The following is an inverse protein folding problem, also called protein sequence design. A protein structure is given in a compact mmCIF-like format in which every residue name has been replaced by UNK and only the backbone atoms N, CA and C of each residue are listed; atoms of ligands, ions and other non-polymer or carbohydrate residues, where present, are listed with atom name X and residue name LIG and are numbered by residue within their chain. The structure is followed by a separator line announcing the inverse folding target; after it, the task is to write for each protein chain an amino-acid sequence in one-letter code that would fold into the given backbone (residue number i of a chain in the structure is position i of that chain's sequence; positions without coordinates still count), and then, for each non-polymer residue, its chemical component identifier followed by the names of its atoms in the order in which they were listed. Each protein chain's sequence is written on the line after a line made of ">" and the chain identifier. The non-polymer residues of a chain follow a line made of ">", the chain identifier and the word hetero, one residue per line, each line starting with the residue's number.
data_IF_579387362447
#
_entry.id   IF_579387362447
#
_cell.length_a   1.000
_cell.length_b   1.000
_cell.length_c   1.000
_cell.angle_alpha   90.00
_cell.angle_beta   90.00
_cell.angle_gamma   90.00
#
_symmetry.space_group_name_H-M   'P 1'
#
loop_
_entity.id
_entity.type
_entity.pdbx_description
1 polymer ?
#
# COMPACT_ATOMS: atom_id res chain seq x y z
N UNK A 1 19.84 8.88 25.05
CA UNK A 1 20.17 10.00 24.23
C UNK A 1 20.93 10.04 23.16
N UNK A 2 19.96 10.00 22.08
CA UNK A 2 20.92 9.84 20.73
C UNK A 2 21.76 11.08 20.35
N UNK A 3 22.96 11.01 20.17
CA UNK A 3 23.98 11.89 20.01
C UNK A 3 23.54 12.45 18.85
N UNK A 4 23.19 12.31 17.86
CA UNK A 4 22.34 13.54 16.96
C UNK A 4 21.55 14.46 17.27
N UNK A 5 20.83 14.45 18.24
CA UNK A 5 19.84 15.41 18.91
C UNK A 5 21.06 16.56 19.85
N UNK A 6 21.15 17.31 19.43
CA UNK A 6 21.97 18.57 20.06
C UNK A 6 20.70 19.51 21.43
N UNK A 7 20.53 19.33 22.36
CA UNK A 7 20.08 20.08 22.88
C UNK A 7 19.48 21.67 22.05
N UNK A 8 19.82 22.34 21.43
CA UNK A 8 19.61 23.26 20.60
C UNK A 8 18.44 22.87 19.54
N UNK A 9 18.73 21.74 18.68
CA UNK A 9 18.06 21.31 17.66
C UNK A 9 16.41 20.53 18.89
N UNK A 10 16.54 20.13 20.23
CA UNK A 10 15.51 19.53 20.77
C UNK A 10 14.69 20.85 20.78
N UNK A 11 15.27 22.21 21.21
CA UNK A 11 14.37 23.29 21.40
C UNK A 11 13.77 23.85 20.46
N UNK A 12 14.70 24.30 19.07
CA UNK A 12 13.98 24.06 17.83
C UNK A 12 12.74 23.93 17.76
N UNK A 13 12.88 22.56 17.33
CA UNK A 13 11.80 21.43 17.46
C UNK A 13 10.54 21.63 18.62
N UNK A 14 10.56 21.80 19.67
CA UNK A 14 9.83 21.97 20.38
C UNK A 14 8.86 23.62 20.24
N UNK A 15 9.99 24.62 19.69
CA UNK A 15 8.82 25.58 19.48
C UNK A 15 8.45 25.52 18.47
N UNK A 16 8.87 24.48 17.31
CA UNK A 16 8.07 24.67 15.90
C UNK A 16 7.33 24.33 15.63
N UNK A 17 7.10 22.97 16.75
CA UNK A 17 5.70 22.17 16.61
C UNK A 17 4.62 22.90 18.14
N UNK A 18 4.94 23.68 18.74
CA UNK A 18 4.42 24.22 19.44
C UNK A 18 4.10 22.94 20.93
N UNK A 19 5.02 22.28 21.67
CA UNK A 19 5.29 21.19 22.17
C UNK A 19 5.10 22.02 23.66
N UNK A 20 5.01 22.91 23.93
CA UNK A 20 5.18 23.73 25.60
C UNK A 20 3.68 24.07 25.62
N UNK A 21 2.77 24.01 23.96
CA UNK A 21 1.44 24.14 24.49
C UNK A 21 0.80 22.99 24.95
N UNK A 22 -0.57 23.40 25.85
CA UNK A 22 -1.28 22.30 25.97
C UNK A 22 -2.08 20.68 25.25
N UNK A 23 -1.77 20.01 25.31
CA UNK A 23 -1.93 18.87 24.08
C UNK A 23 -3.51 19.42 22.92
N UNK A 24 -4.07 19.41 23.81
CA UNK A 24 -5.31 19.94 23.00
C UNK A 24 -5.34 21.02 22.01
N UNK A 25 -4.25 21.89 22.54
CA UNK A 25 -3.88 23.25 21.33
C UNK A 25 -2.95 22.67 20.42
N UNK A 26 -2.17 21.63 20.55
CA UNK A 26 -1.46 20.76 19.53
C UNK A 26 -1.77 20.68 18.64
N UNK A 27 -2.86 19.67 19.01
CA UNK A 27 -4.01 18.88 17.90
C UNK A 27 -4.57 19.99 17.26
N UNK A 28 -4.68 21.14 17.76
CA UNK A 28 -6.02 21.84 17.02
C UNK A 28 -5.25 22.40 15.69
N UNK A 29 -3.73 22.92 15.78
CA UNK A 29 -2.79 22.91 15.30
C UNK A 29 -2.68 22.34 13.74
N UNK A 30 -2.48 21.08 14.58
CA UNK A 30 -2.07 19.78 13.70
C UNK A 30 -3.50 19.59 12.71
N UNK A 31 -4.52 19.13 13.02
CA UNK A 31 -5.92 19.26 12.02
C UNK A 31 -5.92 20.80 11.72
N UNK A 32 -5.37 22.01 11.85
CA UNK A 32 -5.45 23.35 10.86
C UNK A 32 -4.40 23.13 9.77
N UNK A 33 -3.47 22.62 9.98
CA UNK A 33 -2.16 22.59 9.31
C UNK A 33 -2.14 21.26 8.39
N UNK A 34 -2.94 20.30 9.12
CA UNK A 34 -3.65 18.77 7.92
C UNK A 34 -4.88 19.38 6.99
N UNK A 35 -6.04 20.12 7.15
CA UNK A 35 -6.70 20.73 6.63
C UNK A 35 -6.91 22.12 5.40
N UNK A 36 -5.93 22.49 5.90
CA UNK A 36 -4.91 23.86 4.67
C UNK A 36 -3.83 23.05 3.64
N UNK A 37 -3.85 21.90 4.05
CA UNK A 37 -3.29 21.31 2.98
C UNK A 37 -0.95 21.66 3.41
N UNK A 38 -1.22 22.47 4.71
CA UNK A 38 0.09 23.13 4.65
C UNK A 38 1.21 22.10 5.51
N UNK A 39 0.43 20.73 5.93
CA UNK A 39 1.33 20.14 6.32
C UNK A 39 2.78 19.52 6.07
N UNK A 40 3.92 19.24 6.14
CA UNK A 40 5.49 19.08 5.85
C UNK A 40 5.61 17.75 5.93
N UNK A 41 6.25 16.82 5.70
CA UNK A 41 6.97 15.60 5.72
C UNK A 41 8.23 15.83 6.33
N UNK A 42 8.45 15.65 7.68
CA UNK A 42 9.76 15.85 8.56
C UNK A 42 10.84 15.00 7.85
N UNK A 43 10.75 14.05 7.12
CA UNK A 43 12.09 13.08 6.73
C UNK A 43 11.89 13.55 5.20
N UNK A 44 11.60 14.38 4.66
CA UNK A 44 11.60 14.74 2.96
C UNK A 44 11.55 16.16 2.44
N UNK A 45 11.07 16.62 3.56
CA UNK A 45 10.60 18.24 3.74
C UNK A 45 9.73 18.45 2.35
N UNK A 46 8.91 17.21 2.17
CA UNK A 46 7.83 17.38 1.20
C UNK A 46 6.26 18.04 1.33
N UNK A 47 5.54 18.66 0.64
CA UNK A 47 3.85 18.49 0.96
C UNK A 47 3.12 17.49 1.23
N UNK A 48 2.62 16.86 2.59
CA UNK A 48 2.21 15.71 2.75
C UNK A 48 1.32 14.91 1.83
N UNK A 49 0.44 16.18 1.82
CA UNK A 49 -0.82 15.44 0.22
C UNK A 49 -0.47 15.22 -1.06
N UNK A 50 0.64 15.43 -1.25
CA UNK A 50 0.97 15.51 -2.69
C UNK A 50 2.09 13.84 -2.54
N UNK A 51 2.57 13.85 -1.21
CA UNK A 51 2.67 12.27 -0.72
C UNK A 51 2.15 10.85 -0.43
N UNK A 52 1.06 11.35 -0.14
CA UNK A 52 -0.40 11.09 0.42
C UNK A 52 -1.12 10.46 -1.19
N UNK A 53 -0.96 11.65 -2.36
CA UNK A 53 -1.89 11.50 -3.00
C UNK A 53 -0.95 10.29 -4.40
N UNK A 54 0.33 10.55 -4.30
CA UNK A 54 1.02 9.57 -4.94
C UNK A 54 1.04 7.99 -4.70
N UNK A 55 1.14 7.92 -3.45
CA UNK A 55 0.60 6.78 -3.12
C UNK A 55 -0.79 6.07 -2.73
N UNK A 56 -1.36 6.97 -2.50
CA UNK A 56 -3.16 6.49 -3.19
C UNK A 56 -3.30 6.07 -3.96
N UNK A 57 -2.44 7.13 -5.49
CA UNK A 57 -2.91 6.27 -6.65
C UNK A 57 -2.03 5.33 -7.21
N UNK A 58 -0.61 4.73 -6.55
CA UNK A 58 -0.29 3.65 -6.93
C UNK A 58 -0.96 2.27 -6.12
N UNK A 59 -1.89 2.95 -5.01
CA UNK A 59 -3.05 1.72 -4.18
C UNK A 59 -4.25 1.57 -5.01
N UNK A 60 -4.24 2.36 -5.78
CA UNK A 60 -5.87 2.57 -5.98
C UNK A 60 -5.51 1.84 -7.70
N UNK A 61 -4.81 2.00 -8.40
CA UNK A 61 -4.18 0.96 -9.38
C UNK A 61 -4.26 -0.85 -9.08
N UNK A 62 -3.24 -1.05 -8.01
CA UNK A 62 -3.03 -2.34 -7.46
C UNK A 62 -4.54 -2.96 -6.84
N UNK A 63 -5.76 -1.71 -6.06
CA UNK A 63 -6.98 -2.02 -5.85
C UNK A 63 -7.92 -2.61 -7.20
N UNK A 64 -7.58 -1.80 -8.16
CA UNK A 64 -8.41 -1.91 -9.51
C UNK A 64 -8.31 -3.03 -10.09
N UNK A 65 -7.11 -3.34 -10.24
CA UNK A 65 -6.39 -4.03 -11.34
C UNK A 65 -6.31 -5.72 -10.09
N UNK A 66 -6.46 -5.30 -9.38
CA UNK A 66 -6.63 -7.08 -8.28
C UNK A 66 -8.38 -7.10 -8.49
N UNK A 67 -9.21 -5.81 -8.59
CA UNK A 67 -10.83 -6.08 -8.46
C UNK A 67 -10.75 -6.83 -9.30
N UNK A 68 -10.64 -6.36 -10.41
CA UNK A 68 -10.93 -6.96 -12.30
C UNK A 68 -10.74 -8.34 -11.91
N UNK A 69 -9.60 -8.91 -11.92
CA UNK A 69 -8.97 -10.09 -11.70
C UNK A 69 -9.84 -11.00 -11.01
N UNK A 70 -10.13 -10.36 -9.50
CA UNK A 70 -11.14 -11.38 -8.54
C UNK A 70 -11.78 -11.63 -8.79
N UNK A 71 -13.02 -10.66 -9.69
CA UNK A 71 -13.91 -10.98 -10.25
C UNK A 71 -14.12 -11.43 -11.55
N UNK A 72 -13.29 -11.74 -12.52
CA UNK A 72 -13.09 -12.45 -13.49
C UNK A 72 -13.03 -13.69 -13.49
N UNK A 73 -12.69 -14.40 -11.97
CA UNK A 73 -12.22 -15.41 -11.32
C UNK A 73 -13.53 -16.51 -10.41
N UNK A 74 -13.37 -15.08 -9.53
CA UNK A 74 -14.53 -15.49 -8.72
C UNK A 74 -16.40 -15.56 -9.41
N UNK A 75 -16.24 -14.58 -9.89
CA UNK A 75 -17.89 -14.91 -10.55
C UNK A 75 -18.07 -16.06 -11.64
N UNK A 76 -17.32 -16.39 -12.55
CA UNK A 76 -17.46 -17.71 -13.07
C UNK A 76 -17.66 -19.13 -12.18
N UNK A 77 -16.45 -18.90 -11.53
CA UNK A 77 -16.54 -20.47 -10.70
C UNK A 77 -17.74 -19.92 -9.99
N UNK A 78 -17.92 -19.24 -8.64
CA UNK A 78 -19.10 -19.15 -8.05
C UNK A 78 -20.58 -19.30 -8.95
N UNK A 79 -20.65 -18.84 -10.08
CA UNK A 79 -21.98 -18.77 -10.59
C UNK A 79 -22.07 -20.43 -10.96
N UNK A 80 -21.33 -20.93 -12.00
CA UNK A 80 -21.05 -22.07 -11.93
C UNK A 80 -21.33 -23.52 -10.89
N UNK A 81 -20.57 -22.90 -9.73
CA UNK A 81 -20.60 -23.51 -8.74
C UNK A 81 -22.24 -24.13 -8.27
N UNK A 82 -22.78 -22.62 -8.11
CA UNK A 82 -24.30 -22.50 -7.50
C UNK A 82 -25.36 -22.81 -8.31
N UNK A 83 -24.82 -22.87 -10.16
CA UNK A 83 -25.84 -23.60 -10.51
C UNK A 83 -25.78 -25.17 -10.95
N UNK A 84 -24.43 -25.83 -10.82
CA UNK A 84 -24.40 -27.07 -10.59
C UNK A 84 -24.31 -27.75 -8.72
N UNK A 85 -25.00 -27.37 -8.20
CA UNK A 85 -25.11 -27.47 -6.38
C UNK A 85 -24.97 -29.32 -6.21
N UNK A 86 -23.76 -29.11 -5.33
CA UNK A 86 -23.64 -30.62 -4.96
C UNK A 86 -23.55 -31.34 -6.07
N UNK A 87 -23.12 -31.20 -7.51
CA UNK A 87 -22.05 -32.00 -8.33
C UNK A 87 -20.24 -31.30 -7.65
N UNK A 88 -19.84 -32.67 -8.79
CA UNK A 88 -18.54 -32.33 -8.91
C UNK A 88 -17.68 -31.17 -8.86
N UNK A 89 -18.37 -30.27 -9.73
CA UNK A 89 -17.85 -29.32 -9.78
C UNK A 89 -17.90 -27.79 -8.51
N UNK A 90 -18.68 -27.92 -8.10
CA UNK A 90 -18.94 -26.87 -6.70
C UNK A 90 -18.50 -27.71 -5.94
N UNK A 91 -17.60 -28.92 -5.68
CA UNK A 91 -17.28 -29.57 -4.23
C UNK A 91 -15.66 -29.71 -4.63
N UNK A 92 -15.51 -29.81 -5.96
CA UNK A 92 -14.24 -29.53 -6.41
C UNK A 92 -13.73 -27.93 -5.69
N UNK A 93 -14.72 -26.91 -6.58
CA UNK A 93 -14.30 -25.63 -6.10
C UNK A 93 -14.05 -25.08 -4.91
N UNK A 94 -15.25 -25.34 -4.16
CA UNK A 94 -15.17 -25.31 -2.50
C UNK A 94 -13.80 -26.28 -1.53
N UNK A 95 -13.65 -27.03 -2.32
CA UNK A 95 -12.30 -28.02 -2.14
C UNK A 95 -10.46 -27.06 -1.90
N UNK A 96 -10.85 -26.62 -3.34
CA UNK A 96 -9.80 -25.50 -3.56
C UNK A 96 -9.79 -24.24 -3.11
N UNK A 97 -11.07 -23.66 -2.67
CA UNK A 97 -11.03 -22.45 -1.88
C UNK A 97 -10.91 -22.78 -1.06
N UNK A 98 -11.19 -23.83 0.11
CA UNK A 98 -10.75 -23.84 1.75
C UNK A 98 -9.73 -24.37 1.37
N UNK A 99 -8.86 -25.06 0.57
CA UNK A 99 -7.12 -25.36 0.43
C UNK A 99 -6.35 -23.87 0.44
N UNK A 100 -6.80 -23.38 -0.21
CA UNK A 100 -6.07 -21.75 -0.78
C UNK A 100 -6.25 -20.78 0.81
N UNK A 101 -7.55 -20.83 1.37
CA UNK A 101 -7.82 -20.02 2.49
C UNK A 101 -6.44 -20.46 3.85
N UNK A 102 -6.59 -22.04 3.56
CA UNK A 102 -5.70 -22.66 4.45
C UNK A 102 -4.41 -21.78 4.18
N UNK A 103 -3.86 -21.20 2.91
CA UNK A 103 -2.33 -21.47 3.28
C UNK A 103 -2.53 -19.39 3.87
N UNK A 104 -1.28 -19.20 4.29
CA UNK A 104 -0.81 -17.72 4.70
C UNK A 104 -0.93 -17.27 3.52
N UNK A 105 -1.44 -15.28 3.41
CA UNK A 105 -1.50 -14.90 1.97
C UNK A 105 -0.23 -14.96 1.71
N UNK A 106 0.28 -14.40 3.00
CA UNK A 106 1.84 -13.70 2.58
C UNK A 106 2.78 -14.75 2.02
N UNK A 107 2.83 -15.79 2.63
CA UNK A 107 3.71 -17.27 1.95
C UNK A 107 3.11 -17.38 0.55
N UNK A 108 1.61 -17.64 -0.04
CA UNK A 108 1.31 -17.65 -0.98
C UNK A 108 2.05 -16.58 -1.97
N UNK A 109 1.32 -15.38 -1.52
CA UNK A 109 2.09 -13.91 -2.24
C UNK A 109 4.07 -14.17 -2.65
N UNK A 110 4.71 -14.80 -1.50
CA UNK A 110 6.08 -15.15 -1.72
C UNK A 110 6.35 -16.45 -3.07
N UNK A 111 5.43 -17.47 -2.56
CA UNK A 111 5.98 -18.64 -3.80
C UNK A 111 5.33 -17.42 -5.09
N UNK A 112 4.38 -17.18 -5.07
CA UNK A 112 3.78 -16.34 -6.61
C UNK A 112 5.36 -15.50 -6.86
N UNK A 113 5.75 -14.44 -6.14
CA UNK A 113 6.69 -13.69 -6.53
C UNK A 113 8.31 -14.79 -6.69
N UNK A 114 8.44 -15.62 -6.15
CA UNK A 114 9.62 -16.32 -6.91
C UNK A 114 9.22 -16.76 -8.39
N UNK A 115 8.27 -17.43 -8.55
CA UNK A 115 7.82 -17.66 -9.57
C UNK A 115 7.69 -17.27 -10.75
N UNK A 116 7.12 -16.14 -10.58
CA UNK A 116 7.35 -14.94 -11.30
C UNK A 116 8.37 -14.38 -12.03
N UNK A 117 9.28 -14.18 -10.85
CA UNK A 117 10.88 -13.69 -10.91
C UNK A 117 11.79 -14.49 -11.98
N UNK A 118 11.75 -15.95 -11.37
CA UNK A 118 12.04 -16.95 -12.25
C UNK A 118 11.70 -17.70 -13.65
N UNK A 119 10.17 -17.27 -13.72
CA UNK A 119 9.77 -17.83 -15.01
C UNK A 119 9.24 -16.72 -16.12
N UNK A 120 9.50 -15.53 -15.77
CA UNK A 120 9.23 -14.54 -16.44
C UNK A 120 10.22 -13.51 -16.15
N UNK A 121 11.07 -13.31 -15.53
CA UNK A 121 12.15 -12.20 -14.88
C UNK A 121 11.68 -11.00 -14.95
N UNK A 122 10.84 -10.97 -14.38
CA UNK A 122 9.75 -9.51 -14.73
C UNK A 122 10.15 -8.77 -13.43
N UNK A 123 10.61 -7.44 -12.78
CA UNK A 123 10.77 -7.17 -11.34
C UNK A 123 9.00 -6.98 -10.51
N UNK A 124 9.43 -7.06 -8.95
CA UNK A 124 8.13 -7.46 -8.71
C UNK A 124 8.00 -6.64 -7.64
N UNK A 125 9.23 -5.69 -7.52
CA UNK A 125 9.38 -4.30 -6.06
C UNK A 125 9.11 -3.10 -7.04
N UNK A 126 8.18 -2.63 -6.37
CA UNK A 126 8.12 -1.27 -7.13
C UNK A 126 7.13 -0.98 -7.87
N UNK A 127 6.57 0.36 -8.04
CA UNK A 127 5.85 0.92 -9.02
C UNK A 127 6.85 1.80 -10.46
N UNK A 128 8.22 1.49 -10.21
CA UNK A 128 9.17 2.11 -10.98
C UNK A 128 10.54 0.86 -10.60
N UNK A 129 11.07 0.77 -11.73
CA UNK A 129 12.09 -0.02 -11.72
C UNK A 129 13.49 1.29 -11.35
N UNK A 130 14.18 0.87 -10.28
CA UNK A 130 15.59 1.59 -9.78
C UNK A 130 16.34 1.68 -10.98
N UNK A 131 16.65 3.06 -11.15
CA UNK A 131 17.50 3.29 -12.21
C UNK A 131 17.43 3.98 -13.65
N UNK A 132 15.62 3.11 -14.01
CA UNK A 132 15.06 3.57 -15.18
C UNK A 132 14.54 4.88 -15.64
N UNK A 133 14.62 5.82 -13.93
CA UNK A 133 13.50 6.81 -14.27
C UNK A 133 14.16 8.08 -14.84
N UNK A 134 14.99 7.79 -15.65
CA UNK A 134 15.74 9.04 -16.65
C UNK A 134 15.65 8.26 -17.82
N UNK A 135 14.95 7.39 -18.93
CA UNK A 135 15.01 7.44 -20.14
C UNK A 135 13.34 7.93 -20.70
N UNK A 136 13.92 7.98 -22.16
CA UNK A 136 13.01 8.92 -22.83
C UNK A 136 12.12 9.42 -23.05
N UNK A 137 11.17 8.41 -22.05
CA UNK A 137 9.58 7.94 -22.72
C UNK A 137 8.83 8.03 -21.62
N UNK A 138 9.58 9.24 -20.07
CA UNK A 138 8.65 10.00 -19.73
C UNK A 138 8.03 11.66 -20.00
N UNK A 139 8.16 11.70 -21.38
CA UNK A 139 7.36 13.32 -21.14
C UNK A 139 5.50 12.92 -21.41
#
# INVERSE_FOLDING_TARGET
>A
MNPKFTPEMVERFREAFHLDEPLYVQYLYFYRDLFSGKTISWKDNLPVLEKIWERFLNSLWLFVVGTILTWTISFPVGIRSAIFRGGFYDRSSTFFSYLLISIPSFFFAYILIIFVVNQFHIPVIGMETFGIGGTAWST
#
